data_IF_850344926722
#
_entry.id   IF_850344926722
#
_cell.length_a   1.000
_cell.length_b   1.000
_cell.length_c   1.000
_cell.angle_alpha   90.00
_cell.angle_beta   90.00
_cell.angle_gamma   90.00
#
_symmetry.space_group_name_H-M   'P 1'
#
loop_
_entity.id
_entity.type
_entity.pdbx_description
1 polymer ?
#
# COMPACT_ATOMS: atom_id res chain seq x y z
N UNK A 1 -26.24 -25.19 1.54
CA UNK A 1 -26.20 -24.40 2.33
C UNK A 1 -24.32 -23.80 2.63
N UNK A 2 -23.64 -24.85 2.97
CA UNK A 2 -22.02 -24.85 3.40
C UNK A 2 -21.40 -23.87 2.50
N UNK A 3 -21.48 -24.29 1.14
CA UNK A 3 -20.72 -24.24 0.29
C UNK A 3 -21.43 -22.32 -0.27
N UNK A 4 -22.24 -22.61 -0.54
CA UNK A 4 -23.61 -21.15 -0.42
C UNK A 4 -23.12 -19.86 0.75
N UNK A 5 -23.26 -20.28 1.77
CA UNK A 5 -22.52 -19.39 2.94
C UNK A 5 -20.87 -19.65 2.78
N UNK A 6 -19.97 -20.10 2.27
CA UNK A 6 -18.73 -20.11 1.94
C UNK A 6 -18.91 -18.84 0.81
N UNK A 7 -18.93 -19.43 -0.55
CA UNK A 7 -18.94 -17.64 -0.90
C UNK A 7 -19.95 -16.34 -0.79
N UNK A 8 -20.73 -16.72 0.33
CA UNK A 8 -21.51 -15.25 0.40
C UNK A 8 -20.16 -14.46 1.54
N UNK A 9 -19.41 -15.17 2.50
CA UNK A 9 -18.83 -15.29 3.57
C UNK A 9 -16.89 -14.33 2.98
N UNK A 10 -16.91 -14.98 1.79
CA UNK A 10 -15.51 -15.05 1.06
C UNK A 10 -16.08 -13.13 0.58
N UNK A 11 -17.45 -12.70 -0.16
CA UNK A 11 -17.67 -11.64 -0.70
C UNK A 11 -17.88 -10.61 0.64
N UNK A 12 -18.34 -10.78 1.54
CA UNK A 12 -18.61 -9.85 2.74
C UNK A 12 -17.27 -9.74 3.07
N UNK A 13 -15.94 -10.30 3.47
CA UNK A 13 -14.77 -10.14 4.15
C UNK A 13 -14.12 -9.14 3.17
N UNK A 14 -14.46 -8.47 2.03
CA UNK A 14 -14.11 -7.45 1.28
C UNK A 14 -14.76 -6.12 1.97
N UNK A 15 -16.08 -5.68 2.67
CA UNK A 15 -16.45 -4.80 3.13
C UNK A 15 -15.77 -3.97 4.06
N UNK A 16 -15.06 -5.19 4.54
CA UNK A 16 -14.03 -4.04 5.79
C UNK A 16 -12.97 -2.87 4.85
N UNK A 17 -13.02 -3.52 3.83
CA UNK A 17 -11.73 -2.56 2.43
C UNK A 17 -11.88 -1.21 2.57
N UNK A 18 -11.35 -0.32 3.15
CA UNK A 18 -11.45 1.05 3.71
C UNK A 18 -11.77 1.87 1.69
N UNK A 19 -11.24 2.02 1.29
CA UNK A 19 -11.29 2.84 0.03
C UNK A 19 -11.52 1.50 -1.15
N UNK A 20 -12.30 1.89 -1.93
CA UNK A 20 -12.78 0.86 -3.01
C UNK A 20 -12.13 0.33 -4.32
N UNK A 21 -10.76 1.71 -4.39
CA UNK A 21 -9.80 1.00 -4.73
C UNK A 21 -8.50 0.81 -4.46
N UNK A 22 -9.37 0.00 -3.26
CA UNK A 22 -8.14 -0.90 -2.35
C UNK A 22 -8.94 -2.71 -2.92
N UNK A 23 -9.64 -2.50 -3.60
CA UNK A 23 -10.52 -3.98 -3.62
C UNK A 23 -9.79 -4.90 -4.81
N UNK A 24 -8.94 -5.39 -4.58
CA UNK A 24 -7.79 -6.64 -5.04
C UNK A 24 -8.40 -8.05 -4.58
N UNK A 25 -8.27 -9.02 -5.66
CA UNK A 25 -8.51 -10.41 -5.27
C UNK A 25 -7.51 -10.80 -4.60
N UNK A 26 -7.63 -12.12 -3.43
CA UNK A 26 -6.44 -12.55 -2.88
C UNK A 26 -6.83 -13.90 -2.44
N UNK A 27 -5.88 -14.60 -3.26
CA UNK A 27 -5.84 -16.28 -2.83
C UNK A 27 -6.12 -16.45 -1.36
N UNK A 28 -4.73 -15.67 -0.57
CA UNK A 28 -5.17 -16.21 0.88
C UNK A 28 -6.64 -16.35 1.52
N UNK A 29 -7.03 -14.90 1.09
CA UNK A 29 -8.96 -14.88 1.47
C UNK A 29 -9.31 -16.32 1.04
N UNK A 30 -9.58 -16.21 -0.59
CA UNK A 30 -9.98 -17.82 -0.73
C UNK A 30 -9.29 -18.93 0.21
N UNK A 31 -8.65 -18.81 0.49
CA UNK A 31 -8.31 -20.31 1.33
C UNK A 31 -8.74 -20.56 2.56
N UNK A 32 -8.01 -19.22 3.25
CA UNK A 32 -9.15 -18.81 4.46
C UNK A 32 -10.70 -19.72 4.39
N UNK A 33 -11.69 -19.12 3.32
CA UNK A 33 -13.00 -18.96 3.28
C UNK A 33 -13.11 -20.49 3.10
N UNK A 34 -12.29 -21.04 2.20
CA UNK A 34 -12.65 -22.52 1.90
C UNK A 34 -12.21 -23.12 3.42
N UNK A 35 -11.21 -22.87 4.35
CA UNK A 35 -10.97 -23.90 5.52
C UNK A 35 -11.90 -23.29 6.27
N UNK A 36 -12.63 -21.94 6.99
CA UNK A 36 -13.71 -21.84 7.28
C UNK A 36 -14.87 -23.09 7.13
N UNK A 37 -15.38 -22.57 5.83
CA UNK A 37 -16.54 -23.38 5.11
C UNK A 37 -16.22 -24.96 5.65
N UNK A 38 -14.57 -25.60 5.51
CA UNK A 38 -14.78 -27.04 5.65
C UNK A 38 -14.83 -27.15 7.38
N UNK A 39 -14.27 -26.26 8.25
CA UNK A 39 -14.63 -26.21 9.76
C UNK A 39 -16.04 -26.38 9.92
N UNK A 40 -16.30 -25.73 9.37
CA UNK A 40 -18.04 -25.49 9.63
C UNK A 40 -18.86 -26.67 9.04
N UNK A 41 -18.41 -27.10 8.60
CA UNK A 41 -18.97 -28.55 7.90
C UNK A 41 -19.34 -29.60 8.59
N UNK A 42 -17.70 -29.32 9.46
CA UNK A 42 -16.94 -30.45 10.74
C UNK A 42 -18.17 -30.49 11.90
N UNK A 43 -18.15 -29.03 12.20
CA UNK A 43 -18.80 -28.71 13.64
C UNK A 43 -20.50 -28.63 13.38
N UNK A 44 -21.26 -28.30 12.19
CA UNK A 44 -22.35 -28.59 12.07
C UNK A 44 -23.09 -29.70 11.63
N UNK A 45 -22.17 -31.06 11.56
CA UNK A 45 -22.47 -32.21 11.09
C UNK A 45 -21.85 -33.28 12.74
N UNK A 46 -21.24 -32.47 13.84
CA UNK A 46 -20.81 -33.08 14.89
C UNK A 46 -22.20 -32.93 15.52
N UNK A 47 -22.79 -31.65 15.50
CA UNK A 47 -23.99 -31.58 16.29
C UNK A 47 -24.93 -31.92 15.88
N UNK A 48 -25.54 -32.50 14.36
CA UNK A 48 -26.63 -32.74 13.87
C UNK A 48 -26.57 -34.04 13.38
N UNK A 49 -25.89 -34.62 13.77
CA UNK A 49 -25.16 -36.28 13.65
C UNK A 49 -26.53 -37.19 13.47
N UNK A 50 -27.26 -37.21 14.83
CA UNK A 50 -28.48 -37.58 14.63
C UNK A 50 -29.92 -37.37 13.62
N UNK A 51 -29.76 -36.38 13.27
CA UNK A 51 -30.71 -36.05 12.19
C UNK A 51 -30.62 -36.81 10.97
N UNK A 52 -29.15 -37.43 10.51
CA UNK A 52 -28.79 -37.36 9.11
C UNK A 52 -28.58 -39.01 9.04
N UNK A 53 -29.31 -40.01 8.59
CA UNK A 53 -29.76 -41.64 8.58
C UNK A 53 -28.20 -41.70 8.21
N UNK A 54 -27.59 -41.54 7.04
CA UNK A 54 -26.44 -42.25 6.53
C UNK A 54 -25.65 -41.92 6.94
N UNK A 55 -24.92 -42.96 7.42
CA UNK A 55 -23.22 -42.97 8.24
C UNK A 55 -22.49 -43.42 7.40
N UNK A 56 -22.60 -43.64 6.07
CA UNK A 56 -21.51 -43.32 4.93
C UNK A 56 -21.12 -42.38 4.54
N UNK A 57 -22.51 -41.48 3.86
CA UNK A 57 -22.59 -40.34 3.62
C UNK A 57 -21.90 -39.18 4.14
N UNK A 58 -22.09 -39.23 6.29
CA UNK A 58 -21.77 -38.40 6.84
C UNK A 58 -20.28 -38.74 7.60
N UNK A 59 -19.63 -39.98 7.01
CA UNK A 59 -18.47 -40.24 7.28
C UNK A 59 -17.32 -39.60 6.66
N UNK A 60 -18.21 -39.79 4.84
CA UNK A 60 -17.80 -39.01 3.61
C UNK A 60 -17.57 -38.23 3.75
N UNK A 61 -18.14 -37.17 4.88
CA UNK A 61 -18.11 -35.60 4.75
C UNK A 61 -16.92 -35.18 5.77
N UNK A 62 -16.98 -35.65 6.40
CA UNK A 62 -16.20 -35.38 7.90
C UNK A 62 -14.98 -36.09 7.29
N UNK A 63 -14.05 -36.84 6.89
CA UNK A 63 -13.23 -37.15 5.95
C UNK A 63 -13.18 -35.86 4.79
N UNK A 64 -13.48 -35.75 3.98
CA UNK A 64 -13.69 -34.75 2.74
C UNK A 64 -13.82 -33.03 3.43
N UNK A 65 -14.17 -33.07 4.46
CA UNK A 65 -14.05 -32.02 5.14
C UNK A 65 -12.58 -31.67 6.26
N UNK A 66 -11.90 -32.67 6.52
CA UNK A 66 -10.41 -32.69 7.45
C UNK A 66 -9.26 -32.81 6.45
N UNK A 67 -9.61 -33.74 5.05
CA UNK A 67 -8.55 -33.06 3.80
C UNK A 67 -8.49 -31.84 3.43
N UNK A 68 -9.62 -31.36 3.42
CA UNK A 68 -9.83 -30.22 2.60
C UNK A 68 -9.12 -28.79 3.58
N UNK A 69 -9.78 -28.93 5.06
CA UNK A 69 -9.02 -28.20 5.71
C UNK A 69 -8.10 -28.30 6.01
N UNK A 70 -7.38 -29.41 6.55
CA UNK A 70 -5.06 -29.35 6.22
C UNK A 70 -4.54 -28.94 4.95
N UNK A 71 -5.32 -29.36 3.91
CA UNK A 71 -4.79 -28.75 2.64
C UNK A 71 -4.66 -27.45 2.46
N UNK A 72 -6.44 -26.86 2.99
CA UNK A 72 -6.26 -25.39 2.88
C UNK A 72 -5.03 -24.34 4.07
N UNK A 73 -5.05 -24.87 4.89
CA UNK A 73 -4.03 -24.63 6.22
C UNK A 73 -2.83 -24.70 5.56
N UNK A 74 -2.32 -25.92 4.69
CA UNK A 74 -1.34 -25.68 4.83
C UNK A 74 -1.01 -24.79 3.65
N UNK A 75 -1.39 -24.92 2.33
CA UNK A 75 -1.48 -23.53 1.23
C UNK A 75 -1.47 -21.92 2.11
N UNK A 76 -2.22 -21.88 3.06
CA UNK A 76 -2.42 -20.50 3.95
C UNK A 76 -0.72 -20.38 4.78
N UNK A 77 -0.48 -21.33 5.36
CA UNK A 77 0.83 -21.86 6.20
C UNK A 77 1.69 -21.26 5.16
N UNK A 78 1.80 -22.15 4.07
CA UNK A 78 3.38 -22.40 3.19
C UNK A 78 3.73 -21.05 2.22
N UNK A 79 2.19 -20.69 2.02
CA UNK A 79 2.34 -19.75 0.83
C UNK A 79 3.02 -19.40 -0.40
N UNK A 80 2.69 -21.15 -0.72
CA UNK A 80 4.18 -21.63 -2.01
C UNK A 80 3.40 -21.56 -2.92
N UNK A 81 2.00 -20.64 -3.21
CA UNK A 81 1.36 -20.16 -4.48
C UNK A 81 1.45 -18.84 -4.44
N UNK A 82 1.84 -17.84 -3.63
CA UNK A 82 1.50 -16.48 -3.23
C UNK A 82 3.17 -15.71 -4.07
N UNK A 83 3.14 -15.38 -5.48
CA UNK A 83 4.47 -14.28 -5.84
C UNK A 83 4.18 -12.83 -5.97
N UNK A 84 4.48 -12.32 -6.14
CA UNK A 84 4.71 -10.89 -5.90
C UNK A 84 3.73 -10.31 -6.42
N UNK A 85 3.34 -10.36 -7.77
CA UNK A 85 1.56 -9.84 -7.76
C UNK A 85 0.68 -9.98 -6.95
N UNK A 86 0.73 -11.41 -6.37
CA UNK A 86 -0.93 -12.03 -5.61
C UNK A 86 -0.18 -11.52 -4.14
N UNK A 87 1.10 -11.23 -3.69
CA UNK A 87 1.60 -10.97 -2.83
C UNK A 87 0.79 -9.47 -2.70
N UNK A 88 1.54 -8.11 -3.08
CA UNK A 88 1.07 -7.15 -3.63
C UNK A 88 -0.38 -6.39 -3.35
N UNK A 89 -1.13 -7.95 -4.14
CA UNK A 89 -2.46 -7.43 -4.48
C UNK A 89 -3.24 -7.74 -3.31
N UNK A 90 -3.10 -8.32 -2.58
CA UNK A 90 -3.24 -9.57 -1.35
C UNK A 90 -3.35 -8.33 -0.47
N UNK A 91 -1.78 -7.64 -0.32
CA UNK A 91 -1.60 -6.93 0.80
C UNK A 91 -2.33 -5.30 0.56
N UNK A 92 -2.66 -4.66 -0.58
CA UNK A 92 -3.50 -3.70 -0.45
C UNK A 92 -4.91 -3.74 0.26
N UNK A 93 -5.89 -4.41 -0.13
CA UNK A 93 -6.77 -4.36 1.18
C UNK A 93 -6.39 -4.84 2.73
N UNK A 94 -5.78 -5.52 2.68
CA UNK A 94 -4.69 -5.81 4.00
C UNK A 94 -4.21 -4.39 4.96
N UNK A 95 -3.59 -4.29 4.27
CA UNK A 95 -3.24 -2.23 4.55
C UNK A 95 -4.59 -1.65 4.77
N UNK A 96 -5.01 -1.54 3.53
CA UNK A 96 -6.38 -0.81 3.87
C UNK A 96 -7.16 -0.88 5.19
N UNK A 97 -7.54 -2.01 6.07
CA UNK A 97 -8.34 -2.24 6.91
C UNK A 97 -7.24 -1.60 8.57
N UNK A 98 -6.03 -1.71 8.14
CA UNK A 98 -5.27 -0.93 9.38
C UNK A 98 -5.81 0.62 9.37
N UNK A 99 -5.35 1.38 7.89
CA UNK A 99 -5.92 2.81 7.69
C UNK A 99 -7.19 3.15 8.67
N UNK A 100 -8.54 2.37 7.97
CA UNK A 100 -9.64 2.61 8.10
C UNK A 100 -9.55 2.57 9.72
N UNK A 101 -9.01 1.40 10.60
CA UNK A 101 -8.94 1.76 12.13
C UNK A 101 -8.12 2.20 12.48
N UNK A 102 -6.95 2.92 12.16
CA UNK A 102 -6.02 4.65 12.55
C UNK A 102 -6.71 5.00 12.56
N UNK A 103 -7.83 5.39 11.94
CA UNK A 103 -8.57 6.78 11.18
C UNK A 103 -9.55 6.98 11.86
N UNK A 104 -10.50 5.71 12.18
CA UNK A 104 -11.71 6.02 12.88
C UNK A 104 -11.65 5.29 14.17
N UNK A 105 -10.82 4.99 15.05
CA UNK A 105 -10.88 4.25 15.90
C UNK A 105 -10.65 5.71 17.45
N UNK A 106 -11.11 5.52 18.68
CA UNK A 106 -11.27 6.52 19.45
C UNK A 106 -10.00 6.40 20.59
N UNK A 107 -8.92 7.44 20.22
CA UNK A 107 -8.04 7.13 21.14
C UNK A 107 -8.16 8.08 21.85
N UNK A 108 -7.17 7.85 23.00
CA UNK A 108 -7.17 8.98 24.35
C UNK A 108 -5.68 9.19 24.72
N UNK A 109 -5.02 8.16 24.91
CA UNK A 109 -3.86 8.55 24.60
C UNK A 109 -3.09 9.43 23.63
N UNK A 110 -2.07 10.03 24.02
CA UNK A 110 -1.61 10.88 22.83
C UNK A 110 -0.23 10.00 21.64
N UNK A 111 0.12 8.96 22.67
CA UNK A 111 0.75 7.90 22.34
C UNK A 111 0.64 7.16 21.04
N UNK A 112 -0.54 6.54 21.65
CA UNK A 112 -1.36 6.05 20.97
C UNK A 112 -2.12 6.45 19.44
N UNK A 113 -2.50 7.60 19.53
CA UNK A 113 -2.80 8.28 18.49
C UNK A 113 -1.58 8.89 17.07
N UNK A 114 -0.17 9.02 18.17
CA UNK A 114 0.41 9.27 17.01
C UNK A 114 1.09 7.56 16.42
N UNK A 115 1.08 7.32 17.13
CA UNK A 115 1.38 5.54 16.66
C UNK A 115 0.12 4.76 15.06
N UNK A 116 -1.04 5.56 15.44
CA UNK A 116 -2.18 5.63 14.80
C UNK A 116 -2.15 6.21 13.74
N UNK A 117 -1.92 7.49 13.23
CA UNK A 117 -0.82 8.19 11.97
C UNK A 117 0.28 7.86 11.72
N UNK A 118 1.41 7.28 12.63
CA UNK A 118 2.08 6.50 11.94
C UNK A 118 2.20 5.03 10.97
N UNK A 119 0.86 4.55 11.28
CA UNK A 119 0.78 3.17 10.82
C UNK A 119 -0.21 3.53 9.19
N UNK A 120 -1.01 5.07 9.68
CA UNK A 120 -1.86 5.47 8.43
C UNK A 120 -1.31 5.81 7.32
N UNK A 121 0.04 6.90 7.79
CA UNK A 121 0.84 7.23 6.84
C UNK A 121 1.49 5.88 6.21
N UNK A 122 2.61 5.26 7.19
CA UNK A 122 3.19 4.09 6.44
C UNK A 122 2.50 3.05 5.35
N UNK A 123 1.07 2.80 5.66
CA UNK A 123 0.33 1.85 4.97
C UNK A 123 -0.27 2.69 3.68
N UNK A 124 -0.58 4.03 3.69
CA UNK A 124 -0.81 5.03 2.75
C UNK A 124 0.24 4.86 1.26
N UNK A 125 1.42 4.88 1.90
CA UNK A 125 2.36 4.89 1.33
C UNK A 125 2.86 3.89 0.49
N UNK A 126 3.07 2.46 1.30
CA UNK A 126 3.27 1.20 1.03
C UNK A 126 2.18 0.50 0.00
N UNK A 127 0.67 1.00 0.00
CA UNK A 127 -0.53 1.09 -0.86
C UNK A 127 -0.32 1.31 -2.47
N UNK A 128 0.61 3.14 -2.15
CA UNK A 128 1.12 3.47 -3.42
C UNK A 128 2.28 3.06 -4.19
N UNK A 129 3.15 1.97 -3.08
CA UNK A 129 4.41 1.40 -4.11
C UNK A 129 3.72 0.19 -4.17
N UNK A 130 3.12 -0.25 -3.78
CA UNK A 130 2.73 -1.73 -4.10
C UNK A 130 1.74 -1.79 -5.64
N UNK A 131 1.04 -0.56 -5.83
CA UNK A 131 0.50 -0.02 -6.86
C UNK A 131 1.17 0.13 -8.23
N UNK A 132 1.87 0.95 -8.01
CA UNK A 132 2.98 1.25 -8.45
C UNK A 132 4.00 0.03 -8.95
N UNK A 133 4.23 -0.83 -8.50
CA UNK A 133 5.27 -2.07 -8.49
C UNK A 133 3.98 -2.98 -9.52
N UNK A 134 3.36 -3.11 -9.03
CA UNK A 134 2.13 -3.95 -9.80
C UNK A 134 1.59 -3.66 -11.55
N UNK A 135 2.13 -2.38 -11.50
CA UNK A 135 1.86 -2.17 -13.07
C UNK A 135 3.26 -1.95 -13.81
N UNK A 136 4.26 -1.56 -13.17
CA UNK A 136 5.57 -1.49 -13.17
C UNK A 136 5.75 -3.63 -13.70
N UNK A 137 5.62 -3.87 -12.67
CA UNK A 137 6.08 -5.24 -13.00
C UNK A 137 5.48 -5.75 -14.13
N UNK A 138 4.25 -5.64 -14.20
CA UNK A 138 3.16 -6.18 -15.22
C UNK A 138 3.59 -6.09 -16.48
N UNK A 139 3.90 -4.69 -16.84
CA UNK A 139 4.68 -3.99 -17.74
C UNK A 139 5.92 -4.54 -18.60
N UNK A 140 7.00 -4.47 -17.37
CA UNK A 140 8.40 -4.68 -17.64
C UNK A 140 8.80 -6.02 -17.17
N UNK A 141 8.17 -6.41 -16.31
CA UNK A 141 8.67 -7.95 -15.72
C UNK A 141 9.45 -7.37 -14.46
N UNK A 142 10.11 -8.37 -14.11
CA UNK A 142 11.15 -8.62 -12.91
C UNK A 142 12.13 -7.62 -13.36
N UNK A 143 12.79 -7.33 -12.24
CA UNK A 143 13.74 -6.72 -12.47
C UNK A 143 15.34 -7.47 -12.01
N UNK A 144 16.38 -7.48 -12.62
CA UNK A 144 17.52 -8.24 -12.65
C UNK A 144 18.53 -7.57 -11.76
N UNK A 145 18.81 -7.55 -10.73
CA UNK A 145 19.87 -7.07 -10.05
C UNK A 145 19.64 -6.86 -8.47
N UNK A 146 20.04 -7.84 -7.88
CA UNK A 146 19.66 -7.99 -6.22
C UNK A 146 20.72 -7.02 -5.61
N UNK A 147 20.40 -5.43 -5.43
CA UNK A 147 21.04 -4.64 -4.37
C UNK A 147 21.33 -5.32 -3.22
N UNK A 148 22.47 -6.33 -2.77
CA UNK A 148 22.96 -6.53 -1.80
C UNK A 148 22.71 -5.49 -0.75
N UNK A 149 22.15 -6.15 0.85
CA UNK A 149 22.39 -4.72 1.66
C UNK A 149 23.65 -4.61 1.83
N UNK A 150 24.14 -3.51 2.20
CA UNK A 150 25.22 -3.31 2.57
C UNK A 150 26.12 -3.74 3.84
N UNK A 151 26.90 -4.29 3.96
CA UNK A 151 27.33 -5.17 5.13
C UNK A 151 27.25 -3.67 6.41
N UNK A 152 26.80 -5.09 7.66
CA UNK A 152 26.55 -3.91 8.47
C UNK A 152 27.98 -3.23 9.16
N UNK A 153 28.18 -1.87 9.19
CA UNK A 153 29.68 -1.35 9.95
C UNK A 153 29.36 -1.09 11.54
N UNK A 154 30.75 -1.63 12.34
CA UNK A 154 30.40 -1.22 14.27
C UNK A 154 30.76 0.33 13.97
N UNK A 155 29.91 0.95 14.09
CA UNK A 155 30.77 2.44 14.62
C UNK A 155 29.86 2.93 15.90
N UNK A 156 30.14 4.23 16.30
CA UNK A 156 30.06 5.24 17.41
C UNK A 156 28.42 5.15 17.08
N UNK A 157 27.80 5.64 18.14
CA UNK A 157 26.70 5.77 18.29
C UNK A 157 26.63 7.57 17.71
N UNK A 158 27.42 8.22 17.98
CA UNK A 158 27.43 9.56 17.10
C UNK A 158 27.11 9.88 16.00
N UNK A 159 28.52 8.03 15.14
CA UNK A 159 28.58 8.40 13.41
C UNK A 159 26.91 7.66 12.92
N UNK A 160 26.75 6.72 13.92
CA UNK A 160 24.97 5.93 13.73
C UNK A 160 23.87 7.22 13.45
N UNK A 161 23.92 7.82 14.40
CA UNK A 161 23.15 9.27 14.47
C UNK A 161 23.41 10.18 12.68
N UNK A 162 24.55 9.99 12.40
CA UNK A 162 24.50 11.49 11.74
C UNK A 162 25.14 10.43 10.08
N UNK A 163 24.48 9.00 10.04
CA UNK A 163 24.50 8.23 9.02
C UNK A 163 23.10 8.26 7.86
N UNK A 164 23.11 8.90 7.03
CA UNK A 164 21.37 8.56 6.25
C UNK A 164 21.42 7.61 6.14
N UNK A 165 19.74 7.07 6.35
CA UNK A 165 18.96 5.72 5.73
C UNK A 165 18.56 6.20 4.72
N UNK A 166 19.23 5.88 3.40
CA UNK A 166 18.72 6.32 2.09
C UNK A 166 17.98 5.22 1.34
N UNK A 167 17.53 3.88 1.66
CA UNK A 167 17.16 3.17 1.57
C UNK A 167 15.61 3.14 2.02
N UNK A 168 15.49 4.20 3.23
CA UNK A 168 14.14 4.11 3.88
C UNK A 168 13.76 5.46 3.86
N UNK A 169 14.70 6.23 3.01
CA UNK A 169 14.08 8.13 2.96
C UNK A 169 12.30 7.62 2.16
N UNK A 170 11.55 8.48 2.81
CA UNK A 170 10.51 8.79 2.59
C UNK A 170 9.96 9.90 1.94
N UNK A 171 9.19 10.24 1.06
CA UNK A 171 8.01 11.23 0.98
C UNK A 171 7.08 11.31 1.91
N UNK A 172 7.12 11.93 2.50
CA UNK A 172 6.16 12.37 4.25
C UNK A 172 4.83 13.30 3.80
N UNK A 173 3.98 13.17 4.49
CA UNK A 173 2.73 14.16 4.17
C UNK A 173 3.44 15.59 4.59
N UNK A 174 2.59 16.64 3.79
CA UNK A 174 2.67 17.77 3.87
C UNK A 174 2.16 18.50 4.37
N UNK A 175 2.02 18.84 5.59
CA UNK A 175 1.12 19.51 6.36
C UNK A 175 0.81 21.50 6.07
N UNK A 176 -0.35 21.90 6.37
CA UNK A 176 -0.82 23.66 6.12
C UNK A 176 0.71 24.12 6.44
N UNK A 177 1.34 23.87 7.12
CA UNK A 177 2.27 24.54 7.66
C UNK A 177 3.62 24.14 6.97
N UNK A 178 3.79 22.93 6.02
CA UNK A 178 4.93 22.96 5.27
C UNK A 178 4.64 23.46 4.18
N UNK A 179 3.48 23.66 3.68
CA UNK A 179 3.11 24.57 2.34
C UNK A 179 3.76 25.64 2.76
N UNK A 180 3.02 26.29 3.71
CA UNK A 180 2.78 27.82 3.52
C UNK A 180 4.30 28.02 3.83
N UNK A 181 5.18 27.47 3.81
CA UNK A 181 6.94 26.98 4.49
C UNK A 181 7.34 27.48 3.23
N UNK A 182 7.42 26.05 2.29
CA UNK A 182 8.47 25.98 1.23
C UNK A 182 7.59 26.45 -0.46
N UNK A 183 5.89 26.61 -0.50
CA UNK A 183 5.27 27.60 -1.32
C UNK A 183 4.98 28.61 -0.89
N UNK A 184 5.40 29.73 -0.54
CA UNK A 184 4.87 30.80 -0.04
C UNK A 184 3.34 31.34 -1.08
N UNK A 185 3.14 31.22 -1.97
CA UNK A 185 2.66 31.56 -3.22
C UNK A 185 1.37 30.56 -3.51
N UNK A 186 1.03 29.45 -2.30
CA UNK A 186 0.35 28.21 -2.38
C UNK A 186 0.70 27.44 -3.43
N UNK A 187 -0.09 26.13 -3.09
CA UNK A 187 0.22 25.16 -4.22
C UNK A 187 -1.09 25.01 -4.90
N UNK A 188 -0.41 24.92 -6.47
CA UNK A 188 -1.56 25.13 -6.99
C UNK A 188 -1.99 23.47 -7.33
N UNK A 189 -1.08 22.35 -7.44
CA UNK A 189 -1.29 20.96 -7.41
C UNK A 189 -0.88 20.12 -6.14
N UNK A 190 -1.55 19.07 -5.90
CA UNK A 190 -0.91 18.15 -5.30
C UNK A 190 -1.19 16.89 -5.58
N UNK A 191 -0.17 16.22 -4.94
CA UNK A 191 -0.35 14.29 -5.00
C UNK A 191 -0.26 14.20 -3.55
N UNK A 192 -1.18 12.97 -3.48
CA UNK A 192 -1.75 12.02 -2.16
C UNK A 192 -1.29 10.60 -2.63
N UNK A 193 -1.20 9.77 -1.63
CA UNK A 193 -0.91 8.32 -1.83
C UNK A 193 -2.32 7.55 -2.38
N UNK A 194 -3.06 8.38 -1.41
CA UNK A 194 -4.52 7.89 -1.69
C UNK A 194 -5.65 8.81 -1.91
N UNK A 195 -6.76 8.55 -1.84
CA UNK A 195 -7.81 9.22 -1.88
C UNK A 195 -8.05 9.80 -0.66
N UNK A 196 -7.81 9.68 0.25
CA UNK A 196 -8.05 10.09 2.00
C UNK A 196 -6.39 10.65 2.68
N UNK A 197 -5.33 10.05 2.30
CA UNK A 197 -4.48 10.79 2.44
C UNK A 197 -3.60 12.08 2.14
N UNK A 198 -3.45 12.93 3.50
CA UNK A 198 -2.29 14.50 2.85
C UNK A 198 -1.43 14.11 1.68
N UNK A 199 -1.59 14.79 1.07
CA UNK A 199 -0.15 15.57 -0.02
C UNK A 199 0.96 14.82 0.39
N UNK A 200 1.72 14.24 -0.47
CA UNK A 200 2.95 13.69 -0.18
C UNK A 200 3.71 15.01 -1.02
N UNK A 201 3.09 15.58 -2.36
CA UNK A 201 4.27 16.24 -3.14
C UNK A 201 2.65 17.18 -3.70
N UNK A 202 3.51 18.83 -3.45
CA UNK A 202 2.71 19.69 -3.70
C UNK A 202 4.12 20.31 -4.91
N UNK A 203 2.66 20.96 -5.81
CA UNK A 203 3.19 22.00 -6.99
C UNK A 203 2.98 23.61 -6.97
N UNK A 204 3.81 24.38 -7.22
CA UNK A 204 3.61 25.47 -6.91
C UNK A 204 4.46 26.99 -7.51
N UNK A 205 4.34 27.71 -7.61
CA UNK A 205 4.77 28.77 -8.24
C UNK A 205 6.21 29.47 -6.88
N UNK A 206 7.48 29.17 -7.59
CA UNK A 206 8.68 30.20 -6.94
C UNK A 206 9.04 31.01 -7.64
N UNK A 207 9.75 31.78 -7.25
CA UNK A 207 10.80 32.71 -8.07
C UNK A 207 11.47 33.05 -9.48
N UNK A 208 11.79 31.88 -9.77
CA UNK A 208 12.35 31.53 -11.29
C UNK A 208 11.13 30.33 -12.20
N UNK A 209 10.27 30.31 -11.70
CA UNK A 209 8.87 29.38 -12.39
C UNK A 209 8.47 28.09 -11.59
N UNK A 210 7.71 26.93 -12.36
CA UNK A 210 7.08 26.42 -11.36
C UNK A 210 8.18 25.44 -10.40
N UNK A 211 7.70 25.19 -9.23
CA UNK A 211 8.63 24.40 -8.39
C UNK A 211 7.42 22.85 -7.43
N UNK A 212 8.24 21.62 -7.13
CA UNK A 212 7.51 20.89 -6.91
C UNK A 212 8.31 20.81 -4.70
N UNK A 213 7.27 20.90 -3.87
CA UNK A 213 8.14 20.80 -2.46
C UNK A 213 7.25 19.49 -2.38
N UNK A 214 8.47 18.70 -1.44
CA UNK A 214 8.10 17.83 -1.07
C UNK A 214 9.09 17.46 0.28
N UNK A 215 8.60 16.67 1.72
CA UNK A 215 9.33 16.20 3.14
C UNK A 215 9.49 15.09 2.66
N UNK A 216 11.23 15.11 3.05
CA UNK A 216 12.04 14.12 3.29
C UNK A 216 12.96 14.11 4.88
N UNK A 217 12.77 12.83 5.70
CA UNK A 217 13.13 13.22 6.93
C UNK A 217 12.94 14.62 7.28
N UNK A 218 12.03 15.23 7.47
CA UNK A 218 11.52 16.11 8.47
C UNK A 218 11.76 17.58 7.42
N UNK A 219 12.40 17.64 6.36
CA UNK A 219 13.30 18.41 6.01
C UNK A 219 12.50 18.90 4.57
N UNK A 220 12.33 20.24 4.66
CA UNK A 220 11.33 20.35 3.44
C UNK A 220 12.84 21.02 1.74
N UNK A 221 12.33 19.99 0.80
CA UNK A 221 13.22 19.73 -0.39
C UNK A 221 12.21 20.36 -1.30
N UNK A 222 13.12 21.69 -2.15
CA UNK A 222 12.32 22.55 -3.04
C UNK A 222 12.91 21.82 -4.10
N UNK A 223 12.52 21.53 -5.85
CA UNK A 223 13.00 20.81 -6.84
C UNK A 223 12.39 21.57 -8.09
N UNK A 224 12.87 22.49 -8.74
CA UNK A 224 12.73 23.01 -9.65
C UNK A 224 12.63 22.45 -11.05
N UNK A 225 11.03 23.02 -11.98
CA UNK A 225 10.83 22.19 -12.88
C UNK A 225 11.92 21.80 -14.27
N UNK A 226 12.30 20.95 -14.43
CA UNK A 226 13.47 20.66 -15.59
C UNK A 226 12.51 20.39 -17.22
N UNK A 227 11.29 20.34 -17.24
CA UNK A 227 10.72 20.04 -18.83
C UNK A 227 9.71 18.80 -18.01
N UNK A 228 8.58 18.17 -18.95
CA UNK A 228 7.90 17.04 -19.10
C UNK A 228 7.55 16.48 -18.01
N UNK A 229 7.21 17.25 -16.85
CA UNK A 229 6.77 16.80 -15.58
C UNK A 229 7.95 16.58 -14.26
N UNK A 230 9.20 16.69 -14.77
CA UNK A 230 10.39 16.33 -13.82
C UNK A 230 10.48 17.63 -13.24
N UNK A 231 11.30 17.55 -12.09
CA UNK A 231 11.49 18.40 -11.18
C UNK A 231 12.71 17.81 -10.08
N UNK A 232 13.37 18.90 -10.32
CA UNK A 232 15.43 18.28 -9.67
C UNK A 232 15.77 19.30 -9.23
N UNK A 233 16.64 18.59 -8.15
CA UNK A 233 17.08 19.84 -7.15
C UNK A 233 18.63 18.79 -7.18
N UNK A 234 20.20 19.44 -6.18
CA UNK A 234 21.28 18.32 -6.60
C UNK A 234 20.73 17.55 -5.89
N UNK A 235 21.61 16.41 -6.72
CA UNK A 235 21.36 14.47 -6.05
C UNK A 235 19.87 14.47 -5.90
N UNK A 236 18.61 15.22 -6.43
CA UNK A 236 17.19 14.17 -6.68
C UNK A 236 16.55 14.61 -7.64
N UNK A 237 15.67 13.98 -8.08
CA UNK A 237 14.82 14.25 -9.64
C UNK A 237 13.55 13.34 -8.83
N UNK A 238 12.70 14.15 -9.34
CA UNK A 238 10.93 13.91 -9.07
C UNK A 238 10.86 13.90 -10.30
N UNK A 239 9.85 12.45 -10.85
CA UNK A 239 8.94 12.56 -11.85
C UNK A 239 7.80 12.42 -12.10
N UNK A 240 6.70 13.62 -11.95
CA UNK A 240 5.26 13.12 -11.81
C UNK A 240 4.45 12.97 -13.53
N UNK A 241 4.02 11.74 -13.41
CA UNK A 241 3.46 11.44 -14.88
C UNK A 241 2.34 10.61 -14.65
N UNK A 242 1.63 10.47 -15.72
CA UNK A 242 0.50 9.73 -16.00
C UNK A 242 0.53 8.31 -15.66
N UNK A 243 -0.24 7.75 -15.35
CA UNK A 243 -0.57 6.03 -15.31
C UNK A 243 0.12 5.51 -16.53
N UNK A 244 1.30 4.56 -16.70
CA UNK A 244 2.19 3.94 -17.65
C UNK A 244 3.11 4.72 -17.77
N UNK A 245 3.97 5.44 -17.09
CA UNK A 245 4.95 6.51 -17.12
C UNK A 245 5.51 7.21 -18.23
N UNK A 246 5.05 7.32 -19.60
CA UNK A 246 5.25 7.98 -20.38
C UNK A 246 5.07 9.30 -20.87
N UNK A 247 4.10 10.03 -20.28
CA UNK A 247 3.56 11.08 -19.96
C UNK A 247 3.81 11.86 -18.79
N UNK A 248 3.70 13.45 -19.02
CA UNK A 248 3.57 13.96 -17.84
C UNK A 248 2.05 14.59 -17.43
N UNK A 249 2.31 13.93 -16.07
CA UNK A 249 1.07 14.09 -15.15
C UNK A 249 0.05 15.56 -15.47
N UNK A 250 -1.14 15.22 -15.75
CA UNK A 250 -1.96 16.60 -16.49
C UNK A 250 -3.26 16.56 -15.66
N UNK A 251 -3.58 17.28 -14.58
CA UNK A 251 -4.89 17.34 -13.93
C UNK A 251 -5.60 18.16 -14.03
N UNK A 252 -6.76 18.59 -14.30
CA UNK A 252 -7.68 19.53 -13.99
C UNK A 252 -8.28 20.19 -12.77
N UNK A 253 -8.94 20.57 -12.12
CA UNK A 253 -10.01 20.47 -10.85
C UNK A 253 -10.32 18.98 -10.55
N UNK A 254 -10.54 17.99 -11.18
CA UNK A 254 -10.72 16.75 -11.57
C UNK A 254 -9.53 15.76 -10.91
N UNK A 255 -10.22 14.93 -9.54
CA UNK A 255 -8.79 13.95 -9.46
C UNK A 255 -8.59 13.15 -10.21
N UNK A 256 -7.19 12.73 -10.95
CA UNK A 256 -6.79 11.93 -11.71
C UNK A 256 -5.80 10.92 -10.73
N UNK A 257 -5.50 9.73 -11.70
CA UNK A 257 -4.04 9.02 -11.28
C UNK A 257 -2.87 9.20 -11.50
N UNK A 258 -2.03 9.26 -10.87
CA UNK A 258 -0.67 9.93 -11.10
C UNK A 258 0.35 8.78 -10.77
N UNK A 259 1.40 9.08 -11.43
CA UNK A 259 3.15 8.46 -10.68
C UNK A 259 3.99 9.21 -10.07
N UNK A 260 4.23 9.57 -9.15
CA UNK A 260 5.64 9.95 -8.61
C UNK A 260 6.81 8.90 -8.44
N UNK A 261 7.81 9.51 -9.38
CA UNK A 261 8.91 8.71 -9.08
C UNK A 261 10.20 9.42 -8.34
N UNK A 262 10.71 9.12 -7.14
CA UNK A 262 12.13 9.70 -6.99
C UNK A 262 13.33 9.13 -7.53
N UNK A 263 13.83 9.71 -7.58
CA UNK A 263 15.25 8.95 -7.61
C UNK A 263 16.34 10.06 -7.15
N UNK A 264 17.32 9.39 -6.25
CA UNK A 264 18.40 9.80 -5.51
C UNK A 264 19.32 9.50 -6.09
N UNK A 265 20.97 10.46 -5.98
CA UNK A 265 21.61 9.89 -6.65
C UNK A 265 22.88 9.50 -5.75
N UNK A 266 22.02 8.73 -4.90
CA UNK A 266 22.56 8.13 -3.50
C UNK A 266 22.16 6.51 -3.49
N UNK A 267 21.36 6.26 -4.30
CA UNK A 267 20.61 4.80 -4.75
C UNK A 267 19.13 4.58 -4.83
N UNK A 268 18.53 5.22 -4.28
CA UNK A 268 17.02 5.60 -3.71
C UNK A 268 16.68 5.37 -5.19
N UNK A 269 15.55 4.91 -5.53
CA UNK A 269 14.48 4.45 -6.78
C UNK A 269 13.13 4.15 -6.17
N UNK A 270 12.46 5.30 -5.77
CA UNK A 270 10.93 4.65 -5.17
C UNK A 270 10.49 5.20 -6.39
N UNK A 271 8.65 4.85 -6.50
CA UNK A 271 7.98 4.59 -7.17
C UNK A 271 6.45 4.75 -6.54
N UNK A 272 5.83 5.72 -6.71
CA UNK A 272 4.21 5.80 -5.90
C UNK A 272 3.32 6.13 -7.09
N UNK A 273 2.35 5.15 -6.97
CA UNK A 273 0.93 5.58 -7.85
C UNK A 273 -0.23 6.05 -6.84
N UNK A 274 -0.50 7.21 -7.10
CA UNK A 274 -1.80 8.17 -6.11
C UNK A 274 -2.63 8.83 -6.89
N UNK A 275 -2.63 9.75 -6.46
CA UNK A 275 -3.59 10.46 -6.92
C UNK A 275 -3.16 11.92 -7.42
N UNK A 276 -3.67 12.69 -8.11
CA UNK A 276 -3.15 14.33 -8.58
C UNK A 276 -4.35 14.99 -8.76
N UNK A 277 -4.43 16.20 -8.76
CA UNK A 277 -5.53 16.90 -8.10
C UNK A 277 -4.86 18.68 -8.29
N UNK A 278 -5.05 19.30 -9.35
CA UNK A 278 -5.10 20.21 -9.36
C UNK A 278 -5.98 21.73 -8.93
N UNK A 279 -6.21 22.52 -8.27
CA UNK A 279 -6.88 24.05 -7.80
C UNK A 279 -7.20 24.65 -9.05
N UNK A 280 -8.60 24.45 -9.44
CA UNK A 280 -9.16 25.20 -10.28
C UNK A 280 -9.29 26.91 -10.21
#
# INVERSE_FOLDING_TARGET
MIATSTVVMFGLMYLNTYLIGHVFFSETRTYMAVLMGATMAIVMLAFMLGMYPSKVANAAIFAGSVVVFALMLFLVRSQVTVGDLSYMRAMIPHHSIAIMTSNRANFSDPRVQSLADDISYAQNKEIAEMRYLIDDISANGDTTGAESAPEADVVSLSDALASPMIRTLDAQPLTEADLAAGLPGGADCSFAFTTDSAPALALGQGEDGRVALMKISDDLVVLREDGDGRFTTEGATVALTAPGGDTPARADEDLTEATVKLTLDAGLNAGYRGWFACAG
#
